data_IF_256400451210
#
_entry.id   IF_256400451210
#
_cell.length_a   1.000
_cell.length_b   1.000
_cell.length_c   1.000
_cell.angle_alpha   90.00
_cell.angle_beta   90.00
_cell.angle_gamma   90.00
#
_symmetry.space_group_name_H-M   'P 1'
#
loop_
_entity.id
_entity.type
_entity.pdbx_description
1 polymer ?
#
# COMPACT_ATOMS: atom_id res chain seq x y z
N UNK A 1 -30.93 -14.87 10.15
CA UNK A 1 -30.96 -13.36 10.30
C UNK A 1 -29.19 -13.00 11.29
N UNK A 2 -28.35 -14.14 11.71
CA UNK A 2 -27.38 -14.38 12.26
C UNK A 2 -25.91 -13.96 11.91
N UNK A 3 -26.37 -14.45 10.08
CA UNK A 3 -25.21 -13.86 9.27
C UNK A 3 -24.45 -13.14 8.89
N UNK A 4 -25.41 -11.68 8.78
CA UNK A 4 -24.93 -10.38 8.85
C UNK A 4 -23.94 -9.61 9.70
N UNK A 5 -24.29 -10.04 11.29
CA UNK A 5 -23.65 -9.06 12.10
C UNK A 5 -22.23 -10.01 12.24
N UNK A 6 -21.89 -10.73 11.62
CA UNK A 6 -20.47 -11.14 11.99
C UNK A 6 -19.30 -10.42 10.87
N UNK A 7 -20.35 -10.28 9.60
CA UNK A 7 -19.78 -9.17 8.12
C UNK A 7 -19.48 -7.82 8.59
N UNK A 8 -20.06 -7.35 9.53
CA UNK A 8 -20.48 -6.03 9.69
C UNK A 8 -19.07 -5.71 10.88
N UNK A 9 -19.27 -6.53 11.48
CA UNK A 9 -17.90 -6.44 12.51
C UNK A 9 -16.57 -6.79 11.78
N UNK A 10 -16.42 -7.42 11.08
CA UNK A 10 -14.77 -7.53 10.34
C UNK A 10 -14.62 -6.78 9.71
N UNK A 11 -15.66 -5.60 8.80
CA UNK A 11 -15.38 -4.59 8.05
C UNK A 11 -14.99 -3.52 9.01
N UNK A 12 -15.76 -3.46 10.06
CA UNK A 12 -15.15 -2.29 11.15
C UNK A 12 -13.64 -2.50 12.09
N UNK A 13 -13.38 -3.74 12.17
CA UNK A 13 -12.39 -4.17 12.82
C UNK A 13 -11.04 -3.60 11.77
N UNK A 14 -10.99 -4.24 10.80
CA UNK A 14 -10.54 -4.11 9.13
C UNK A 14 -10.34 -2.69 9.42
N UNK A 15 -10.88 -1.60 9.53
CA UNK A 15 -10.76 -0.01 9.34
C UNK A 15 -10.44 0.49 10.12
N UNK A 16 -9.79 0.21 12.02
CA UNK A 16 -9.44 0.20 12.51
C UNK A 16 -8.12 0.05 12.92
N UNK A 17 -7.31 -0.62 11.46
CA UNK A 17 -5.91 -0.71 11.63
C UNK A 17 -5.30 0.77 11.52
N UNK A 18 -3.95 0.61 11.46
CA UNK A 18 -3.60 2.17 11.14
C UNK A 18 -2.69 1.79 10.21
N UNK A 19 -3.16 2.96 9.21
CA UNK A 19 -2.20 2.87 7.76
C UNK A 19 -0.99 2.32 7.35
N UNK A 20 0.29 2.41 8.32
CA UNK A 20 1.42 2.06 8.75
C UNK A 20 1.39 0.31 8.13
N UNK A 21 0.17 -0.38 8.63
CA UNK A 21 0.40 -1.66 8.63
C UNK A 21 0.20 -1.92 7.28
N UNK A 22 -0.54 -1.04 6.07
CA UNK A 22 -0.69 -1.55 5.08
C UNK A 22 0.40 -0.59 3.86
N UNK A 23 1.09 -0.01 4.36
CA UNK A 23 1.67 1.23 3.30
C UNK A 23 3.33 0.16 3.03
N UNK A 24 3.34 0.59 1.82
CA UNK A 24 4.92 0.09 1.30
C UNK A 24 5.70 0.91 2.03
N UNK A 25 6.84 0.54 2.39
CA UNK A 25 7.95 1.09 4.04
C UNK A 25 8.94 1.82 2.75
N UNK A 26 9.24 3.04 3.36
CA UNK A 26 10.41 3.72 2.92
C UNK A 26 11.56 2.80 1.75
N UNK A 27 12.00 1.85 2.50
CA UNK A 27 13.08 1.29 1.88
C UNK A 27 12.69 0.46 0.25
N UNK A 28 11.11 0.20 0.20
CA UNK A 28 10.95 -0.30 -0.99
C UNK A 28 10.20 0.72 -1.80
N UNK A 29 10.02 2.09 -1.57
CA UNK A 29 9.85 3.14 -2.78
C UNK A 29 10.71 3.29 -3.83
N UNK A 30 10.40 3.03 -4.63
CA UNK A 30 11.10 3.34 -6.18
C UNK A 30 10.40 4.93 -6.27
N UNK A 31 11.60 5.64 -6.68
CA UNK A 31 11.36 7.19 -6.62
C UNK A 31 11.61 7.57 -7.85
N UNK A 32 10.79 8.93 -8.82
CA UNK A 32 11.92 9.84 -9.95
C UNK A 32 12.01 11.48 -8.84
N UNK A 33 13.52 11.89 -9.20
CA UNK A 33 13.47 12.92 -8.88
C UNK A 33 13.17 13.93 -10.04
N UNK A 34 12.78 15.14 -9.75
CA UNK A 34 11.73 15.80 -10.30
C UNK A 34 13.01 16.83 -11.79
N UNK A 35 14.13 16.51 -10.87
CA UNK A 35 15.22 16.84 -12.27
C UNK A 35 15.70 15.97 -12.99
N UNK A 36 15.06 14.77 -12.94
CA UNK A 36 15.65 13.27 -13.81
C UNK A 36 15.60 13.64 -15.08
N UNK A 37 16.58 13.01 -15.68
CA UNK A 37 16.77 13.01 -17.38
C UNK A 37 15.48 11.89 -18.12
N UNK A 38 15.29 12.01 -19.49
CA UNK A 38 14.82 11.24 -19.93
C UNK A 38 15.31 9.66 -19.46
N UNK A 39 16.46 9.51 -20.05
CA UNK A 39 17.08 8.16 -19.74
C UNK A 39 17.35 8.07 -18.32
N UNK A 40 17.33 8.33 -17.57
CA UNK A 40 17.25 8.47 -16.11
C UNK A 40 15.68 7.44 -15.99
N UNK A 41 14.93 8.05 -16.52
CA UNK A 41 13.60 8.05 -16.29
C UNK A 41 13.29 6.18 -16.73
N UNK A 42 13.46 6.56 -17.47
CA UNK A 42 13.89 5.26 -18.78
C UNK A 42 14.34 3.37 -17.87
N UNK A 43 15.36 4.13 -17.05
CA UNK A 43 16.02 3.05 -16.61
C UNK A 43 15.47 2.72 -15.27
N UNK A 44 14.74 3.41 -14.81
CA UNK A 44 14.01 3.40 -13.52
C UNK A 44 12.87 2.39 -13.89
N UNK A 45 12.03 2.64 -15.05
CA UNK A 45 11.13 1.60 -15.34
C UNK A 45 11.28 0.29 -15.91
N UNK A 46 13.17 0.18 -16.60
CA UNK A 46 13.31 -1.11 -16.62
C UNK A 46 13.63 -1.98 -15.78
N UNK A 47 14.46 -1.26 -14.41
CA UNK A 47 14.84 -2.00 -13.19
C UNK A 47 13.26 -2.21 -11.83
N UNK A 48 12.16 -1.04 -12.51
CA UNK A 48 11.52 -1.47 -11.26
C UNK A 48 10.13 -0.82 -11.82
N UNK A 49 9.36 -2.01 -12.77
CA UNK A 49 8.48 -1.74 -13.64
C UNK A 49 6.98 -1.36 -12.12
N UNK A 50 6.34 -0.54 -12.14
CA UNK A 50 5.24 0.10 -11.41
C UNK A 50 4.93 0.72 -12.52
N UNK A 51 3.10 1.03 -12.12
CA UNK A 51 2.12 2.01 -12.70
C UNK A 51 2.46 3.61 -12.22
N UNK A 52 3.13 3.57 -11.17
CA UNK A 52 2.99 5.08 -10.71
C UNK A 52 4.42 5.29 -9.61
N UNK A 53 4.83 6.22 -9.81
CA UNK A 53 6.28 6.77 -9.23
C UNK A 53 5.77 7.79 -8.39
N UNK A 54 6.07 7.89 -7.11
CA UNK A 54 6.52 8.96 -6.27
C UNK A 54 7.35 10.18 -7.01
N UNK A 55 6.98 11.24 -6.94
CA UNK A 55 8.49 12.44 -7.24
C UNK A 55 9.08 13.36 -6.13
N UNK A 56 10.09 13.34 -6.14
CA UNK A 56 11.04 14.40 -4.99
C UNK A 56 11.84 15.32 -5.24
N UNK A 57 11.92 16.46 -4.65
CA UNK A 57 12.87 17.31 -5.24
C UNK A 57 14.39 16.77 -4.90
N UNK A 58 14.42 16.29 -3.60
CA UNK A 58 16.34 16.41 -3.13
C UNK A 58 16.12 14.59 -2.28
N UNK A 59 14.67 14.14 -1.79
CA UNK A 59 14.92 12.87 -1.22
C UNK A 59 13.80 12.39 -0.91
N UNK A 60 13.02 11.45 -0.34
CA UNK A 60 11.58 11.10 -0.34
C UNK A 60 10.76 11.31 0.51
N UNK A 61 11.97 12.35 1.26
CA UNK A 61 10.99 13.39 2.66
C UNK A 61 10.61 14.45 1.92
N UNK A 62 10.82 14.80 0.79
CA UNK A 62 10.43 16.10 -0.43
C UNK A 62 9.40 15.47 -1.12
N UNK A 63 8.46 14.31 -1.35
CA UNK A 63 7.67 14.26 -1.91
C UNK A 63 6.24 15.05 -2.37
N UNK A 64 6.28 15.60 -3.80
CA UNK A 64 5.88 16.68 -4.02
C UNK A 64 4.78 16.29 -5.03
N UNK A 65 4.69 15.15 -5.61
CA UNK A 65 2.95 14.27 -5.92
C UNK A 65 4.21 13.15 -6.48
N UNK A 66 3.04 12.50 -7.94
CA UNK A 66 3.08 11.46 -8.24
C UNK A 66 3.14 11.47 -9.60
N UNK A 67 3.84 10.61 -10.64
CA UNK A 67 3.68 10.40 -12.24
C UNK A 67 3.10 8.50 -12.42
N UNK A 68 2.26 8.92 -13.69
CA UNK A 68 1.81 7.48 -13.78
C UNK A 68 2.67 7.11 -14.90
N UNK A 69 3.26 6.05 -15.21
CA UNK A 69 3.77 5.52 -16.60
C UNK A 69 3.70 5.84 -17.87
N UNK A 70 2.22 5.65 -17.97
CA UNK A 70 1.20 5.85 -18.82
C UNK A 70 1.25 7.22 -19.44
N UNK A 71 1.11 8.15 -18.48
CA UNK A 71 1.48 9.39 -18.88
C UNK A 71 2.83 9.73 -19.45
N UNK A 72 3.89 9.28 -18.69
CA UNK A 72 4.77 9.45 -19.04
C UNK A 72 5.57 9.06 -20.00
N UNK A 73 5.47 8.06 -20.63
CA UNK A 73 6.05 6.86 -22.17
C UNK A 73 5.60 7.81 -23.10
N UNK A 74 4.15 8.64 -23.22
CA UNK A 74 3.53 9.21 -24.05
C UNK A 74 4.74 11.13 -24.37
N UNK A 75 4.56 11.52 -22.64
CA UNK A 75 5.30 12.70 -23.00
C UNK A 75 6.60 12.38 -23.27
N UNK A 76 7.39 11.87 -22.64
CA UNK A 76 9.46 11.17 -23.14
C UNK A 76 9.34 10.92 -24.31
N UNK A 77 8.16 11.04 -25.18
CA UNK A 77 8.01 10.76 -26.71
C UNK A 77 8.85 11.83 -27.47
N UNK A 78 8.31 13.35 -27.14
CA UNK A 78 8.22 14.51 -27.29
C UNK A 78 9.32 15.78 -26.81
N UNK A 79 10.02 16.85 -27.70
CA UNK A 79 11.37 16.71 -27.71
C UNK A 79 10.86 18.38 -26.79
N UNK A 80 9.90 18.72 -26.36
CA UNK A 80 9.93 20.07 -24.80
C UNK A 80 8.92 18.66 -23.86
N UNK A 81 9.85 17.52 -23.55
CA UNK A 81 9.37 16.76 -22.59
C UNK A 81 10.07 17.87 -20.74
N UNK A 82 8.74 17.67 -19.70
CA UNK A 82 8.73 18.52 -18.70
C UNK A 82 7.97 17.49 -17.38
N UNK A 83 8.85 16.60 -16.92
CA UNK A 83 8.25 16.22 -16.04
C UNK A 83 7.01 16.52 -14.58
N UNK A 84 8.00 17.96 -15.01
CA UNK A 84 6.40 19.13 -13.65
C UNK A 84 5.39 18.70 -13.95
N UNK A 85 5.14 18.69 -15.42
CA UNK A 85 3.35 19.07 -15.74
C UNK A 85 2.63 18.00 -15.77
N UNK A 86 3.34 16.95 -15.54
CA UNK A 86 2.78 15.62 -15.51
C UNK A 86 2.68 14.73 -13.96
N UNK A 87 3.14 15.78 -12.90
CA UNK A 87 2.70 15.72 -11.59
C UNK A 87 1.39 15.75 -11.29
N UNK A 88 0.93 14.89 -10.35
CA UNK A 88 -0.36 14.56 -9.59
C UNK A 88 -0.47 14.79 -8.45
N UNK A 89 -1.25 15.44 -7.37
CA UNK A 89 -1.19 15.34 -6.44
C UNK A 89 -1.02 14.34 -5.45
N UNK A 90 -0.80 14.20 -4.34
CA UNK A 90 -0.67 13.27 -3.55
C UNK A 90 -1.24 13.89 -1.73
N UNK A 91 -2.23 12.86 -1.26
CA UNK A 91 -2.24 13.23 0.26
C UNK A 91 -1.47 13.07 1.04
N UNK A 92 -1.08 13.94 2.57
CA UNK A 92 -0.35 13.51 3.30
C UNK A 92 -0.81 12.93 4.20
N UNK A 93 -0.86 11.57 5.16
CA UNK A 93 -1.33 11.07 5.93
C UNK A 93 -0.44 11.11 6.93
N UNK A 94 -0.91 11.11 8.45
CA UNK A 94 -0.15 10.66 9.59
C UNK A 94 0.02 9.08 9.97
N UNK A 95 1.31 8.68 10.41
CA UNK A 95 1.32 7.49 11.13
C UNK A 95 0.09 6.50 11.97
N UNK A 96 -0.28 7.46 12.79
CA UNK A 96 -1.36 7.18 13.38
C UNK A 96 -2.94 7.38 12.59
N UNK A 97 -3.35 7.55 11.34
CA UNK A 97 -4.48 7.53 10.94
C UNK A 97 -5.02 6.06 10.56
N UNK A 98 -5.98 6.09 10.94
CA UNK A 98 -6.52 4.57 10.40
C UNK A 98 -7.13 4.20 9.06
N UNK A 99 -7.25 3.30 8.46
CA UNK A 99 -7.24 3.06 7.05
C UNK A 99 -8.54 3.41 6.13
N UNK A 100 -9.31 3.35 7.44
CA UNK A 100 -10.69 4.14 6.68
C UNK A 100 -11.05 5.55 6.87
N UNK A 101 -10.12 6.31 7.92
CA UNK A 101 -9.91 7.68 7.80
C UNK A 101 -9.15 8.35 6.75
N UNK A 102 -7.99 7.04 6.19
CA UNK A 102 -7.44 7.01 5.01
C UNK A 102 -8.02 7.42 3.57
N UNK A 103 -8.93 6.10 3.85
CA UNK A 103 -9.91 6.07 2.29
C UNK A 103 -10.99 7.51 2.37
N UNK A 104 -11.75 7.93 3.74
CA UNK A 104 -11.86 9.22 3.47
C UNK A 104 -11.37 10.63 2.94
N UNK A 105 -10.07 10.76 3.28
CA UNK A 105 -9.59 11.39 3.27
C UNK A 105 -8.88 11.52 1.92
N UNK A 106 -8.60 10.21 1.12
CA UNK A 106 -7.63 10.40 0.09
C UNK A 106 -9.49 10.57 -1.20
N UNK A 107 -10.66 10.32 -0.64
CA UNK A 107 -11.63 10.43 -1.80
C UNK A 107 -12.13 12.15 -1.50
N UNK A 108 -12.15 12.51 -0.47
CA UNK A 108 -12.18 14.39 -0.65
C UNK A 108 -11.39 14.70 -0.95
N UNK A 109 -10.27 14.28 -1.45
CA UNK A 109 -9.20 15.24 -1.66
C UNK A 109 -9.20 14.55 -3.05
N UNK A 110 -9.92 13.44 -3.70
CA UNK A 110 -9.90 12.84 -5.12
C UNK A 110 -8.37 12.71 -5.39
N UNK A 111 -7.70 12.02 -4.64
CA UNK A 111 -6.07 10.77 -5.20
C UNK A 111 -6.51 9.76 -4.72
N UNK A 112 -5.75 9.19 -5.80
CA UNK A 112 -5.33 7.97 -5.23
C UNK A 112 -4.06 7.22 -4.49
N UNK A 113 -3.35 8.24 -3.75
CA UNK A 113 -1.83 7.99 -3.42
C UNK A 113 -1.88 8.57 -1.96
N UNK A 114 -1.35 8.33 -1.66
CA UNK A 114 -1.10 8.62 -0.12
C UNK A 114 0.87 8.68 0.08
N UNK A 115 1.08 9.88 1.06
CA UNK A 115 2.29 9.49 1.65
C UNK A 115 2.30 9.48 2.74
N UNK A 116 2.49 8.53 3.61
CA UNK A 116 2.37 8.24 5.41
C UNK A 116 3.68 8.56 5.88
N UNK A 117 3.81 10.08 6.32
CA UNK A 117 4.43 11.10 7.08
C UNK A 117 4.55 10.71 8.93
N UNK A 118 5.54 10.66 9.24
CA UNK A 118 6.01 10.32 10.81
C UNK A 118 6.22 11.62 11.65
N UNK A 119 6.57 11.63 12.31
CA UNK A 119 7.05 13.01 13.42
C UNK A 119 8.08 13.81 12.88
N UNK A 120 8.34 14.73 12.92
CA UNK A 120 8.59 15.41 12.09
C UNK A 120 8.77 15.46 10.23
N UNK A 121 8.00 15.31 10.22
CA UNK A 121 7.82 15.19 8.39
C UNK A 121 8.37 13.74 7.58
N UNK A 122 9.19 13.15 8.21
CA UNK A 122 10.02 12.10 7.80
C UNK A 122 9.04 10.70 6.69
N UNK A 123 9.24 10.48 5.82
CA UNK A 123 8.43 9.32 4.81
C UNK A 123 8.30 8.69 5.37
N UNK A 124 7.41 7.70 6.46
CA UNK A 124 7.64 6.60 6.29
C UNK A 124 7.16 5.33 5.33
N UNK A 125 6.63 5.52 4.59
CA UNK A 125 5.68 4.84 3.15
C UNK A 125 5.18 5.66 2.56
N UNK A 126 3.87 5.09 1.24
CA UNK A 126 3.06 4.78 0.76
C UNK A 126 2.27 4.01 0.52
N UNK A 127 0.96 4.58 0.50
CA UNK A 127 -0.43 3.93 0.00
C UNK A 127 -1.29 3.92 -1.23
N UNK A 128 -1.71 3.09 -1.65
CA UNK A 128 -2.38 3.69 -2.88
C UNK A 128 -4.02 3.16 -1.99
N UNK A 129 -4.65 3.68 -3.25
CA UNK A 129 -6.46 3.31 -2.84
C UNK A 129 -6.69 1.98 -3.41
N UNK A 130 -5.80 0.98 -3.79
CA UNK A 130 -6.18 -0.70 -3.76
C UNK A 130 -6.11 -1.39 -2.27
N UNK A 131 -4.82 -1.18 -1.99
CA UNK A 131 -4.25 -1.07 -0.40
C UNK A 131 -5.63 -0.79 0.23
N UNK A 132 -5.35 0.15 0.49
CA UNK A 132 -6.47 0.64 1.63
C UNK A 132 -8.05 0.10 1.49
N UNK A 133 -8.38 -0.64 -0.22
CA UNK A 133 -9.92 -0.67 -0.49
C UNK A 133 -9.53 -2.71 -0.34
N UNK A 134 -8.44 -3.35 -0.32
CA UNK A 134 -7.52 -4.67 -0.11
C UNK A 134 -7.70 -5.05 1.55
N UNK A 135 -7.33 -3.72 2.11
CA UNK A 135 -6.95 -4.07 3.67
C UNK A 135 -8.76 -3.98 4.50
N UNK A 136 -9.61 -3.51 3.74
CA UNK A 136 -10.95 -2.89 4.07
C UNK A 136 -12.05 -4.58 4.10
N UNK A 137 -11.86 -5.05 2.77
CA UNK A 137 -12.36 -5.50 1.80
C UNK A 137 -12.20 -7.21 2.02
N UNK A 138 -10.78 -7.72 2.19
CA UNK A 138 -9.67 -8.58 2.34
C UNK A 138 -8.89 -8.37 0.46
N UNK A 139 -8.29 -9.24 0.82
CA UNK A 139 -7.70 -9.79 -0.86
C UNK A 139 -8.69 -10.17 -1.66
N UNK A 140 -8.64 -9.56 -3.11
CA UNK A 140 -9.64 -9.89 -4.11
C UNK A 140 -8.35 -10.60 -5.27
N UNK A 141 -8.47 -11.84 -4.98
CA UNK A 141 -7.48 -12.20 -5.97
C UNK A 141 -7.57 -12.25 -7.06
N UNK A 142 -6.70 -11.39 -7.99
CA UNK A 142 -6.81 -11.33 -9.56
C UNK A 142 -6.74 -12.74 -9.95
N UNK A 143 -7.10 -12.02 -11.16
CA UNK A 143 -7.86 -13.76 -12.36
C UNK A 143 -5.98 -14.16 -12.19
N UNK A 144 -6.11 -15.63 -11.61
CA UNK A 144 -4.82 -16.26 -12.12
C UNK A 144 -3.65 -15.55 -11.13
N UNK A 145 -3.93 -15.81 -10.02
CA UNK A 145 -2.94 -15.08 -8.69
C UNK A 145 -3.96 -16.46 -7.57
N UNK A 146 -3.01 -17.08 -6.73
CA UNK A 146 -3.34 -18.44 -5.53
C UNK A 146 -3.55 -17.60 -4.31
N UNK A 147 -4.68 -17.78 -3.49
CA UNK A 147 -5.51 -17.46 -2.54
C UNK A 147 -4.06 -17.28 -1.65
N UNK A 148 -3.83 -16.20 -0.79
CA UNK A 148 -2.69 -16.71 0.29
C UNK A 148 -2.89 -17.04 1.45
N UNK A 149 -4.29 -17.70 1.55
CA UNK A 149 -4.25 -18.65 2.64
C UNK A 149 -5.60 -19.96 1.96
N UNK A 150 -5.20 -21.02 1.52
CA UNK A 150 -5.65 -22.56 1.33
C UNK A 150 -5.71 -23.41 2.78
N UNK A 151 -6.84 -23.47 2.97
CA UNK A 151 -7.42 -24.64 3.43
C UNK A 151 -7.29 -26.05 3.08
N UNK A 152 -6.74 -26.91 3.28
CA UNK A 152 -6.61 -28.77 2.90
C UNK A 152 -7.52 -29.31 3.45
N UNK A 153 -8.38 -30.08 2.61
CA UNK A 153 -8.72 -30.87 3.22
C UNK A 153 -8.94 -32.16 4.53
N UNK A 154 -8.03 -31.87 5.09
CA UNK A 154 -7.19 -32.39 6.43
C UNK A 154 -7.54 -31.58 7.38
N UNK A 155 -8.07 -30.32 6.62
CA UNK A 155 -8.34 -28.72 7.94
C UNK A 155 -6.82 -28.10 7.96
N UNK A 156 -5.78 -28.50 7.61
CA UNK A 156 -4.52 -27.40 7.39
C UNK A 156 -4.59 -26.39 6.54
N UNK A 157 -3.74 -25.35 6.75
CA UNK A 157 -3.80 -24.15 5.96
C UNK A 157 -2.31 -23.95 5.71
N UNK A 158 -2.44 -23.99 3.89
CA UNK A 158 -1.27 -23.30 3.83
C UNK A 158 -1.55 -21.94 3.54
N UNK A 159 -0.34 -21.28 4.28
CA UNK A 159 -0.27 -19.76 4.15
C UNK A 159 1.34 -19.02 3.26
N UNK A 160 0.33 -18.28 2.76
CA UNK A 160 1.48 -17.36 1.86
C UNK A 160 2.51 -16.46 3.51
N UNK A 161 4.06 -16.66 3.66
CA UNK A 161 4.61 -16.01 4.57
C UNK A 161 4.19 -14.10 4.03
N UNK A 162 4.14 -13.61 3.51
CA UNK A 162 3.60 -12.24 2.68
C UNK A 162 1.93 -12.33 3.22
N UNK A 163 1.37 -13.43 3.46
CA UNK A 163 0.44 -12.81 4.19
C UNK A 163 -0.23 -11.64 5.20
N UNK A 164 -1.02 -11.12 5.59
CA UNK A 164 -1.24 -10.26 6.49
C UNK A 164 -1.11 -11.07 7.36
N UNK A 165 -0.67 -10.72 8.68
CA UNK A 165 -1.16 -11.92 10.12
C UNK A 165 -2.31 -11.66 10.54
N UNK A 166 -3.13 -10.37 10.17
CA UNK A 166 -4.56 -9.80 10.26
C UNK A 166 -5.26 -10.97 9.62
N UNK A 167 -5.71 -11.04 8.43
CA UNK A 167 -5.88 -12.03 7.63
C UNK A 167 -5.92 -13.36 7.64
N UNK A 168 -4.62 -13.58 8.47
CA UNK A 168 -4.54 -14.92 9.06
C UNK A 168 -5.25 -15.40 10.06
N UNK A 169 -5.22 -14.16 11.27
CA UNK A 169 -5.93 -14.66 12.38
C UNK A 169 -7.23 -14.56 12.25
N UNK A 170 -7.86 -13.93 11.24
CA UNK A 170 -9.27 -13.84 11.23
C UNK A 170 -9.64 -15.19 10.48
N UNK A 171 -9.11 -15.80 9.45
CA UNK A 171 -9.50 -16.74 8.68
C UNK A 171 -9.03 -18.30 9.78
N UNK A 172 -7.92 -18.03 10.65
CA UNK A 172 -7.61 -19.44 11.47
C UNK A 172 -8.83 -19.04 12.82
N UNK A 173 -9.62 -18.11 12.79
CA UNK A 173 -10.24 -17.80 13.98
C UNK A 173 -9.63 -17.76 15.36
N UNK A 174 -8.75 -16.97 15.59
CA UNK A 174 -8.03 -16.51 16.69
C UNK A 174 -8.62 -15.48 17.02
N UNK A 175 -9.42 -15.26 17.99
CA UNK A 175 -9.76 -13.52 18.56
C UNK A 175 -8.97 -12.92 19.37
N UNK A 176 -7.90 -13.64 19.68
CA UNK A 176 -6.80 -12.68 21.06
C UNK A 176 -5.54 -12.62 20.54
N UNK A 177 -5.27 -12.27 19.21
CA UNK A 177 -4.03 -12.06 18.54
C UNK A 177 -3.92 -10.61 18.01
N UNK A 178 -5.32 -9.95 17.98
CA UNK A 178 -5.52 -8.19 17.05
C UNK A 178 -4.76 -7.44 17.34
N UNK A 179 -3.78 -7.29 18.94
CA UNK A 179 -2.84 -6.38 19.01
C UNK A 179 -1.30 -6.87 18.93
N UNK A 180 -1.16 -7.49 18.22
CA UNK A 180 0.08 -8.41 17.90
C UNK A 180 1.06 -7.38 16.93
N UNK A 181 2.17 -7.18 17.13
CA UNK A 181 3.10 -6.16 16.68
C UNK A 181 3.78 -6.84 15.38
N UNK A 182 2.92 -7.34 14.69
CA UNK A 182 3.70 -8.38 13.52
C UNK A 182 2.81 -7.93 12.26
N UNK A 183 2.92 -7.52 11.73
CA UNK A 183 2.20 -7.18 10.14
C UNK A 183 2.22 -8.48 9.61
N UNK A 184 3.07 -9.47 9.16
CA UNK A 184 3.00 -10.61 8.11
C UNK A 184 3.06 -12.03 9.11
N UNK A 185 2.59 -12.82 8.37
CA UNK A 185 2.91 -14.17 9.07
C UNK A 185 3.91 -14.52 9.23
N UNK A 186 5.21 -13.96 8.33
CA UNK A 186 6.20 -14.41 8.52
C UNK A 186 7.22 -13.85 9.35
N UNK A 187 6.64 -12.36 9.70
CA UNK A 187 7.40 -11.82 10.89
C UNK A 187 6.71 -11.94 12.08
N UNK A 188 5.97 -13.09 12.33
CA UNK A 188 5.14 -13.52 13.29
C UNK A 188 6.11 -14.48 13.63
N UNK A 189 6.74 -15.65 12.60
CA UNK A 189 7.25 -16.72 12.75
C UNK A 189 8.74 -16.18 13.14
N UNK A 190 9.21 -15.43 12.56
CA UNK A 190 10.78 -14.50 12.84
C UNK A 190 10.58 -14.21 14.50
N UNK A 191 9.81 -13.59 14.73
CA UNK A 191 9.60 -12.95 15.73
C UNK A 191 9.98 -13.71 17.24
N UNK A 192 9.22 -15.21 17.17
CA UNK A 192 8.91 -16.15 18.20
C UNK A 192 10.22 -17.35 17.86
N UNK A 193 11.40 -17.09 16.63
CA UNK A 193 12.52 -17.90 16.97
C UNK A 193 13.41 -17.25 17.88
#
# INVERSE_FOLDING_TARGET
PLRLVGSEMCIRDRGDRRVTSIMTPRPDIVGIEIEATKEQILKIFEDSPHVVYPVYRKNLDDIIGTVSIKNLIVEISKDNFDLKENIREVCFLNEFVKVYDALETMRKKKTKYGVISGEFGITLGIITMNDVMDALLGNMPEKGEEPDIVERSDGSMLVDGQCTFYDFILKAHIDNAKDAEYNTVAGMILAQM
#
